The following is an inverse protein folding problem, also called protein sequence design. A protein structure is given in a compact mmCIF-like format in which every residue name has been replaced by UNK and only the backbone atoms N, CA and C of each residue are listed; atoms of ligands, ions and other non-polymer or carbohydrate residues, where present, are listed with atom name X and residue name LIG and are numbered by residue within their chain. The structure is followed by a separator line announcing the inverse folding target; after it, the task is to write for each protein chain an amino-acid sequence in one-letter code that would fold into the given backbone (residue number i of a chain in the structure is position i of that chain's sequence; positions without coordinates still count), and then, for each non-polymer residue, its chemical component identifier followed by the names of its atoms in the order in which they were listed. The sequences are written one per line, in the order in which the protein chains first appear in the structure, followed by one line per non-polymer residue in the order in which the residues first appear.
data_IF_117412212646
#
_entry.id   IF_117412212646
#
_cell.length_a   1.000
_cell.length_b   1.000
_cell.length_c   1.000
_cell.angle_alpha   90.00
_cell.angle_beta   90.00
_cell.angle_gamma   90.00
#
_symmetry.space_group_name_H-M   'P 1'
#
loop_
_entity.id
_entity.type
_entity.pdbx_description
1 polymer ?
#
# COMPACT_ATOMS: atom_id res chain seq x y z
N UNK A 1 -16.11 14.94 -7.52
CA UNK A 1 -14.34 13.74 -7.44
C UNK A 1 -13.70 14.68 -5.89
N UNK A 2 -14.03 13.73 -4.81
CA UNK A 2 -12.98 14.46 -3.84
C UNK A 2 -11.53 15.12 -4.53
N UNK A 3 -11.33 16.33 -4.20
CA UNK A 3 -10.01 16.98 -4.35
C UNK A 3 -8.91 16.43 -4.00
N UNK A 4 -9.22 14.85 -3.41
CA UNK A 4 -7.70 14.45 -2.60
C UNK A 4 -6.97 13.79 -4.06
N UNK A 5 -7.41 13.63 -5.39
CA UNK A 5 -6.88 13.70 -6.92
C UNK A 5 -5.88 14.46 -7.38
N UNK A 6 -5.32 15.69 -6.55
CA UNK A 6 -4.41 16.48 -7.14
C UNK A 6 -3.26 16.35 -6.69
N UNK A 7 -3.07 15.29 -5.36
CA UNK A 7 -1.95 14.83 -4.44
C UNK A 7 -1.34 13.72 -4.92
N UNK A 8 -1.27 13.12 -6.63
CA UNK A 8 -0.58 11.61 -6.76
C UNK A 8 -0.39 12.32 -7.98
N UNK A 9 0.59 11.42 -8.72
CA UNK A 9 0.81 11.06 -10.05
C UNK A 9 0.14 10.07 -10.42
N UNK A 10 -0.88 10.32 -11.52
CA UNK A 10 -1.48 9.42 -12.33
C UNK A 10 -1.18 8.94 -13.68
N UNK A 11 -1.13 7.36 -13.32
CA UNK A 11 -1.50 6.63 -14.81
C UNK A 11 -2.56 5.92 -14.71
N UNK A 12 -3.94 6.72 -14.19
CA UNK A 12 -5.12 5.89 -14.03
C UNK A 12 -6.33 5.99 -15.01
N UNK A 13 -6.18 7.01 -16.51
CA UNK A 13 -7.15 7.49 -17.14
C UNK A 13 -8.05 6.08 -17.82
N UNK A 14 -6.84 5.26 -18.04
CA UNK A 14 -7.80 4.24 -18.78
C UNK A 14 -8.69 3.31 -18.04
N UNK A 15 -8.40 2.75 -16.87
CA UNK A 15 -8.81 2.48 -15.56
C UNK A 15 -10.26 3.03 -15.12
N UNK A 16 -10.10 4.13 -15.61
CA UNK A 16 -11.29 5.35 -15.14
C UNK A 16 -12.09 5.05 -16.05
N UNK A 17 -11.28 5.00 -17.51
CA UNK A 17 -12.40 5.28 -18.66
C UNK A 17 -13.43 3.78 -18.25
N UNK A 18 -12.33 2.32 -18.47
CA UNK A 18 -13.12 1.39 -17.84
C UNK A 18 -14.03 0.71 -16.83
N UNK A 19 -13.95 1.89 -15.93
CA UNK A 19 -14.80 2.19 -14.55
C UNK A 19 -16.07 2.93 -15.09
N UNK A 20 -15.73 3.56 -15.92
CA UNK A 20 -17.29 4.52 -16.57
C UNK A 20 -18.37 3.82 -17.80
N UNK A 21 -17.25 2.62 -18.17
CA UNK A 21 -17.73 1.83 -19.12
C UNK A 21 -18.82 0.79 -18.58
N UNK A 22 -18.58 0.41 -17.23
CA UNK A 22 -18.98 -0.62 -16.36
C UNK A 22 -18.11 -1.39 -16.11
N UNK A 23 -17.07 -1.81 -16.28
CA UNK A 23 -15.83 -2.58 -16.09
C UNK A 23 -15.66 -2.01 -14.31
N UNK A 24 -15.59 -3.45 -13.51
CA UNK A 24 -15.37 -3.59 -12.21
C UNK A 24 -13.38 -3.68 -12.57
N UNK A 25 -12.61 -3.09 -11.09
CA UNK A 25 -11.14 -3.31 -10.92
C UNK A 25 -11.36 -4.00 -9.68
N UNK A 26 -10.10 -4.28 -9.46
CA UNK A 26 -9.63 -4.74 -8.12
C UNK A 26 -8.34 -3.75 -7.62
N UNK A 27 -8.37 -3.10 -6.18
CA UNK A 27 -7.16 -2.19 -5.56
C UNK A 27 -5.92 -3.45 -5.19
N UNK A 28 -4.70 -3.07 -5.57
CA UNK A 28 -4.03 -3.89 -4.76
C UNK A 28 -2.63 -2.80 -3.98
N UNK A 29 -2.33 -3.29 -2.77
CA UNK A 29 -1.54 -2.34 -2.13
C UNK A 29 -1.16 -3.29 -1.38
N UNK A 30 -0.03 -2.96 -0.44
CA UNK A 30 0.79 -3.88 0.71
C UNK A 30 1.80 -3.44 1.08
N UNK A 31 2.18 -4.03 2.45
CA UNK A 31 3.57 -3.44 3.55
C UNK A 31 4.22 -4.97 3.39
N UNK A 32 5.44 -4.20 3.69
CA UNK A 32 6.86 -5.19 3.88
C UNK A 32 7.28 -4.84 5.47
N UNK A 33 6.87 -6.09 6.36
CA UNK A 33 6.40 -6.02 7.96
C UNK A 33 8.50 -5.65 8.74
N UNK A 34 8.57 -4.59 8.64
CA UNK A 34 9.75 -4.78 8.72
C UNK A 34 10.12 -3.91 10.74
N UNK A 35 9.06 -3.90 11.14
CA UNK A 35 8.42 -3.31 12.39
C UNK A 35 7.09 -2.43 12.46
N UNK A 36 6.92 -1.83 14.11
CA UNK A 36 5.74 -1.61 13.98
C UNK A 36 5.57 -0.05 13.04
N UNK A 37 4.22 -0.26 12.81
CA UNK A 37 3.73 0.63 11.69
C UNK A 37 3.57 2.29 12.92
N UNK A 38 3.51 2.98 12.07
CA UNK A 38 4.01 4.83 12.60
C UNK A 38 2.90 5.12 11.38
N UNK A 39 2.49 6.50 11.42
CA UNK A 39 1.71 7.35 11.29
C UNK A 39 2.06 7.62 9.86
N UNK A 40 2.99 7.40 9.53
CA UNK A 40 3.49 7.64 7.44
C UNK A 40 2.84 6.44 6.98
N UNK A 41 2.75 5.38 7.62
CA UNK A 41 2.46 4.13 6.55
C UNK A 41 1.00 3.89 6.79
N UNK A 42 0.02 4.81 7.45
CA UNK A 42 -1.22 4.57 7.39
C UNK A 42 -2.05 5.26 6.26
N UNK A 43 -0.88 6.74 6.18
CA UNK A 43 -1.21 7.33 4.89
C UNK A 43 -1.67 6.69 3.21
N UNK A 44 -1.23 6.24 2.74
CA UNK A 44 -1.73 5.11 1.90
C UNK A 44 -2.46 4.37 1.50
N UNK A 45 -3.21 3.86 3.32
CA UNK A 45 -3.87 2.86 3.42
C UNK A 45 -5.29 3.59 3.58
N UNK A 46 -5.10 4.65 4.44
CA UNK A 46 -6.09 5.46 4.63
C UNK A 46 -6.70 5.75 3.50
N UNK A 47 -6.10 6.28 2.19
CA UNK A 47 -6.50 7.12 0.84
C UNK A 47 -6.80 5.42 0.15
N UNK A 48 -5.64 4.51 0.04
CA UNK A 48 -6.73 3.11 -0.27
C UNK A 48 -8.02 2.57 0.47
N UNK A 49 -8.25 3.36 1.24
CA UNK A 49 -9.84 2.88 2.13
C UNK A 49 -10.86 3.71 1.46
N UNK A 50 -10.30 5.34 0.92
CA UNK A 50 -11.20 6.14 0.36
C UNK A 50 -11.49 5.34 -1.19
N UNK A 51 -10.63 5.02 -1.84
CA UNK A 51 -10.70 4.20 -3.17
C UNK A 51 -11.79 3.24 -2.81
N UNK A 52 -11.69 2.38 -1.97
CA UNK A 52 -12.61 0.91 -2.08
C UNK A 52 -13.97 1.36 -1.82
N UNK A 53 -14.27 2.55 -0.73
CA UNK A 53 -15.42 2.90 -0.43
C UNK A 53 -16.08 3.49 -1.54
N UNK A 54 -15.17 4.46 -2.48
CA UNK A 54 -15.76 5.21 -3.49
C UNK A 54 -16.37 4.68 -4.82
N UNK A 55 -15.40 3.25 -5.18
CA UNK A 55 -15.25 2.68 -6.25
C UNK A 55 -16.23 0.90 -6.13
N UNK A 56 -15.84 0.78 -4.30
CA UNK A 56 -16.78 -0.49 -4.08
C UNK A 56 -15.80 -1.72 -4.31
N UNK A 57 -14.59 -1.34 -4.76
CA UNK A 57 -13.50 -2.50 -5.55
C UNK A 57 -13.43 -3.20 -4.53
N UNK A 58 -12.46 -4.78 -4.72
CA UNK A 58 -12.17 -5.61 -3.46
C UNK A 58 -10.57 -5.51 -3.60
N UNK A 59 -10.08 -5.43 -2.66
CA UNK A 59 -8.52 -5.07 -2.23
C UNK A 59 -7.98 -5.98 -1.70
N UNK A 60 -6.80 -6.68 -2.35
CA UNK A 60 -5.38 -7.26 -2.05
C UNK A 60 -4.34 -6.67 -1.48
N UNK A 61 -4.24 -6.69 -0.46
CA UNK A 61 -3.22 -6.58 0.71
C UNK A 61 -2.44 -7.34 1.23
N UNK A 62 -1.23 -6.97 0.25
CA UNK A 62 -0.04 -7.87 0.51
C UNK A 62 0.65 -7.74 1.52
N UNK A 63 1.31 -8.54 2.41
CA UNK A 63 2.09 -8.80 3.55
C UNK A 63 3.17 -9.61 3.13
N UNK A 64 4.20 -8.70 3.10
CA UNK A 64 5.90 -9.38 2.27
C UNK A 64 6.41 -9.75 3.16
N UNK A 65 6.36 -10.97 3.86
CA UNK A 65 6.69 -10.97 5.43
C UNK A 65 8.02 -12.25 4.92
N UNK A 66 7.91 -12.90 4.01
CA UNK A 66 9.06 -13.37 3.23
C UNK A 66 9.99 -12.56 2.45
N UNK A 67 9.97 -11.45 2.16
CA UNK A 67 11.05 -10.42 1.66
C UNK A 67 11.87 -9.93 2.82
N UNK A 68 11.06 -9.85 3.67
CA UNK A 68 11.84 -9.06 5.28
C UNK A 68 12.72 -10.69 6.25
N UNK A 69 12.63 -11.47 5.37
CA UNK A 69 13.10 -12.55 6.30
C UNK A 69 13.80 -12.86 5.27
N UNK A 70 13.51 -12.86 3.96
CA UNK A 70 15.15 -13.14 2.89
C UNK A 70 16.26 -11.76 2.87
N UNK A 71 15.83 -10.33 2.88
CA UNK A 71 16.43 -9.54 3.31
C UNK A 71 17.50 -8.95 4.50
N UNK A 72 16.54 -9.43 5.53
CA UNK A 72 16.56 -9.37 6.83
C UNK A 72 17.88 -10.51 7.54
N UNK A 73 19.58 -10.15 8.12
CA UNK A 73 19.87 -11.46 8.46
C UNK A 73 19.26 -11.97 10.08
N UNK A 74 19.12 -11.06 10.52
CA UNK A 74 18.50 -11.15 11.84
C UNK A 74 16.92 -11.65 12.39
N UNK A 75 16.51 -11.99 10.89
CA UNK A 75 14.87 -12.00 10.41
C UNK A 75 14.64 -13.58 10.59
N UNK A 76 14.13 -14.56 11.56
CA UNK A 76 13.51 -15.67 11.04
C UNK A 76 12.02 -15.53 11.02
N UNK A 77 11.61 -16.58 9.98
CA UNK A 77 10.33 -16.60 9.35
C UNK A 77 9.05 -16.59 10.36
N UNK A 78 9.37 -17.22 12.16
CA UNK A 78 8.68 -16.81 13.04
C UNK A 78 8.91 -15.26 13.42
N UNK A 79 9.96 -14.44 13.30
CA UNK A 79 9.84 -13.05 13.47
C UNK A 79 9.08 -12.06 12.64
N UNK A 80 9.02 -12.52 11.51
CA UNK A 80 8.54 -12.33 10.17
C UNK A 80 7.29 -12.07 10.43
N UNK A 81 6.40 -13.16 10.20
CA UNK A 81 5.26 -13.62 10.54
C UNK A 81 4.79 -12.79 11.77
N UNK A 82 5.08 -12.57 12.94
CA UNK A 82 4.59 -12.07 13.97
C UNK A 82 4.65 -10.89 13.82
N UNK A 83 5.66 -10.02 13.07
CA UNK A 83 5.72 -8.68 13.13
C UNK A 83 4.14 -8.63 11.86
N UNK A 84 4.72 -9.48 10.33
CA UNK A 84 2.84 -9.50 9.95
C UNK A 84 1.77 -9.19 10.57
N UNK A 85 1.58 -10.51 10.98
CA UNK A 85 0.46 -10.40 11.95
C UNK A 85 -0.06 -8.89 12.69
N UNK A 86 1.27 -8.78 13.92
CA UNK A 86 0.78 -6.99 14.41
C UNK A 86 0.54 -5.70 13.45
N UNK A 87 1.03 -5.60 11.83
CA UNK A 87 0.72 -5.33 11.45
C UNK A 87 -0.48 -5.31 10.50
N UNK A 88 -0.89 -6.23 10.09
CA UNK A 88 -2.22 -6.63 10.14
C UNK A 88 -3.16 -6.57 10.89
N UNK A 89 -3.15 -6.38 12.28
CA UNK A 89 -4.10 -5.39 12.71
C UNK A 89 -3.99 -4.25 12.84
N UNK A 90 -2.82 -3.04 12.29
CA UNK A 90 -3.26 -1.56 12.39
C UNK A 90 -3.99 -1.60 10.33
N UNK A 91 -3.72 -2.41 9.41
CA UNK A 91 -4.50 -2.37 8.37
C UNK A 91 -5.74 -2.43 8.32
N UNK A 92 -6.57 -3.74 9.50
CA UNK A 92 -7.72 -3.79 9.71
C UNK A 92 -8.46 -2.75 10.48
N UNK A 93 -7.45 -1.74 11.42
CA UNK A 93 -8.13 -0.68 12.38
C UNK A 93 -7.93 0.62 11.55
N UNK A 94 -7.51 0.06 10.19
CA UNK A 94 -7.84 1.81 9.31
C UNK A 94 -9.57 1.87 9.05
N UNK A 95 -10.17 0.68 9.01
CA UNK A 95 -11.36 0.18 8.75
C UNK A 95 -11.83 -0.10 7.31
N UNK A 96 -11.26 -0.75 6.68
CA UNK A 96 -12.28 -1.58 5.66
C UNK A 96 -12.71 -2.32 5.80
N UNK A 97 -13.49 -2.30 4.55
CA UNK A 97 -14.45 -3.65 4.61
C UNK A 97 -14.16 -5.09 4.72
N UNK A 98 -14.76 -5.73 5.23
CA UNK A 98 -14.17 -7.08 5.31
C UNK A 98 -14.59 -8.27 4.70
N UNK A 99 -15.71 -7.69 3.56
CA UNK A 99 -16.28 -8.83 2.91
C UNK A 99 -15.16 -8.19 1.46
N UNK A 100 -14.71 -6.76 1.08
CA UNK A 100 -13.95 -6.80 0.11
C UNK A 100 -12.57 -6.67 0.30
N UNK A 101 -11.75 -7.31 1.47
CA UNK A 101 -10.71 -6.98 1.84
C UNK A 101 -10.00 -8.36 2.72
N UNK A 102 -9.04 -8.35 1.42
CA UNK A 102 -8.02 -9.56 1.29
C UNK A 102 -6.53 -9.90 1.60
N UNK A 103 -6.39 -9.93 2.81
CA UNK A 103 -4.81 -10.28 3.41
C UNK A 103 -4.07 -11.05 3.45
N UNK A 104 -3.07 -10.98 2.49
CA UNK A 104 -1.93 -11.96 2.05
C UNK A 104 -0.89 -11.90 2.83
N UNK A 105 -0.67 -12.93 3.52
CA UNK A 105 0.17 -13.21 4.15
C UNK A 105 1.83 -14.32 3.38
N UNK A 106 2.16 -14.01 2.86
CA UNK A 106 3.14 -14.43 1.69
C UNK A 106 3.85 -15.63 1.99
N UNK A 107 4.34 -15.63 2.98
CA UNK A 107 4.66 -16.78 4.14
C UNK A 107 4.44 -17.93 3.59
N UNK A 108 2.93 -17.73 4.18
CA UNK A 108 2.02 -19.03 4.56
C UNK A 108 0.63 -18.61 3.15
N UNK A 109 0.78 -18.04 2.08
CA UNK A 109 -0.28 -18.34 1.01
C UNK A 109 0.60 -18.86 0.12
N UNK A 110 1.40 -19.85 0.12
CA UNK A 110 2.42 -20.49 -1.01
C UNK A 110 1.25 -21.01 -1.76
N UNK A 111 -0.44 -21.68 -2.33
CA UNK A 111 -0.52 -22.27 -3.05
C UNK A 111 -1.08 -21.83 -4.48
N UNK A 112 -2.27 -20.38 -4.62
CA UNK A 112 -2.39 -19.93 -5.42
C UNK A 112 -1.40 -18.94 -6.33
N UNK A 113 -0.32 -18.58 -4.97
CA UNK A 113 0.62 -17.50 -5.17
C UNK A 113 1.99 -17.93 -5.93
N UNK A 114 2.14 -19.51 -5.63
CA UNK A 114 3.48 -19.63 -6.38
C UNK A 114 3.14 -20.50 -7.75
N UNK A 115 1.92 -20.88 -8.13
CA UNK A 115 0.82 -20.93 -9.62
C UNK A 115 1.30 -19.63 -10.30
N UNK A 116 0.49 -18.25 -9.98
CA UNK A 116 1.21 -17.13 -10.55
C UNK A 116 2.53 -16.90 -10.53
N UNK A 117 3.51 -16.73 -9.59
CA UNK A 117 4.86 -16.05 -9.19
C UNK A 117 5.53 -17.03 -10.45
N UNK A 118 5.52 -18.38 -10.44
CA UNK A 118 6.25 -19.01 -11.29
C UNK A 118 5.98 -18.88 -13.02
N UNK A 119 4.54 -18.07 -12.79
CA UNK A 119 4.47 -17.75 -14.83
C UNK A 119 4.97 -16.41 -15.24
N UNK A 120 4.66 -15.59 -14.16
CA UNK A 120 5.69 -14.29 -13.72
C UNK A 120 7.29 -14.38 -13.59
N UNK A 121 7.70 -15.40 -12.90
CA UNK A 121 9.50 -15.32 -13.29
C UNK A 121 9.90 -15.84 -14.66
N UNK A 122 9.07 -16.54 -15.16
CA UNK A 122 9.78 -17.14 -16.01
C UNK A 122 9.66 -15.95 -17.59
N UNK A 123 9.03 -15.31 -17.32
CA UNK A 123 8.98 -13.91 -18.51
C UNK A 123 10.25 -13.02 -17.53
N UNK A 124 10.70 -13.02 -16.43
CA UNK A 124 11.58 -12.12 -15.96
C UNK A 124 13.17 -12.68 -16.23
N UNK A 125 14.03 -12.23 -16.55
CA UNK A 125 15.67 -12.62 -16.79
C UNK A 125 15.90 -11.77 -15.81
N UNK A 126 17.31 -13.11 -15.15
CA UNK A 126 18.16 -12.46 -13.93
C UNK A 126 18.47 -10.89 -14.45
N UNK A 127 18.93 -10.75 -15.20
CA UNK A 127 19.48 -9.33 -15.99
C UNK A 127 18.66 -8.53 -16.07
N UNK A 128 17.55 -9.02 -15.81
CA UNK A 128 16.00 -7.72 -15.80
C UNK A 128 16.11 -7.07 -13.81
N UNK A 129 16.21 -8.15 -13.24
CA UNK A 129 16.06 -8.26 -11.83
C UNK A 129 17.22 -7.28 -11.56
N UNK A 130 18.77 -7.75 -11.52
CA UNK A 130 19.68 -6.85 -11.39
C UNK A 130 19.79 -5.75 -11.68
N UNK A 131 19.31 -5.47 -13.15
CA UNK A 131 19.59 -4.12 -13.62
C UNK A 131 18.12 -3.50 -12.85
N UNK A 132 17.30 -3.58 -12.21
CA UNK A 132 16.09 -2.81 -11.79
C UNK A 132 16.08 -2.77 -10.47
N UNK A 133 16.71 -3.77 -9.36
CA UNK A 133 16.88 -4.04 -8.16
C UNK A 133 18.01 -4.07 -7.49
N UNK A 134 19.21 -3.52 -8.53
CA UNK A 134 20.17 -3.57 -7.74
C UNK A 134 21.14 -4.94 -7.47
N UNK A 135 20.59 -6.43 -7.83
CA UNK A 135 20.91 -7.39 -6.84
C UNK A 135 22.32 -7.44 -7.78
N UNK A 136 22.83 -8.23 -6.71
CA UNK A 136 24.51 -9.36 -6.92
C UNK A 136 24.07 -10.45 -7.48
N UNK A 137 25.31 -11.45 -7.53
CA UNK A 137 25.68 -12.37 -8.09
C UNK A 137 25.76 -13.34 -6.22
N UNK A 138 25.96 -12.81 -5.44
CA UNK A 138 26.14 -12.85 -4.02
C UNK A 138 24.30 -12.97 -3.48
N UNK A 139 23.53 -12.34 -4.09
CA UNK A 139 22.22 -12.47 -3.49
C UNK A 139 21.56 -13.64 -3.34
N UNK A 140 20.88 -13.78 -2.22
CA UNK A 140 19.96 -15.12 -2.32
C UNK A 140 18.84 -15.45 -3.21
N UNK A 141 18.95 -16.40 -4.02
CA UNK A 141 17.57 -16.96 -4.88
C UNK A 141 16.12 -16.55 -4.29
N UNK A 142 15.60 -16.51 -3.07
CA UNK A 142 14.99 -15.82 -2.64
C UNK A 142 14.79 -14.55 -3.01
N UNK A 143 15.34 -13.71 -2.54
CA UNK A 143 15.17 -12.12 -2.77
C UNK A 143 15.18 -12.00 -4.48
N UNK A 144 15.99 -12.60 -5.24
CA UNK A 144 16.03 -12.78 -6.87
C UNK A 144 14.50 -13.04 -7.33
N UNK A 145 14.11 -13.86 -7.09
CA UNK A 145 12.67 -14.95 -6.97
C UNK A 145 11.16 -14.23 -6.39
N UNK A 146 11.64 -13.16 -5.73
CA UNK A 146 10.69 -11.96 -4.34
C UNK A 146 10.00 -11.17 -5.35
N UNK A 147 10.22 -10.38 -6.53
CA UNK A 147 9.67 -9.40 -7.51
C UNK A 147 8.68 -10.49 -8.32
N UNK A 148 8.62 -11.45 -8.71
CA UNK A 148 7.40 -12.52 -9.20
C UNK A 148 6.60 -12.27 -7.96
N UNK A 149 7.00 -13.03 -6.98
CA UNK A 149 5.64 -12.95 -6.07
C UNK A 149 4.79 -11.17 -5.77
N UNK A 150 5.78 -10.36 -5.73
CA UNK A 150 4.99 -9.45 -5.34
C UNK A 150 4.23 -8.74 -6.47
N UNK A 151 4.60 -9.50 -7.89
CA UNK A 151 3.39 -9.18 -9.05
C UNK A 151 2.25 -9.34 -9.03
N UNK A 152 1.99 -11.02 -7.77
CA UNK A 152 0.97 -11.43 -8.61
C UNK A 152 -0.35 -11.15 -7.51
N UNK A 153 -0.54 -10.44 -6.81
CA UNK A 153 -1.46 -9.68 -6.30
C UNK A 153 -2.48 -8.78 -7.84
N UNK A 154 -1.65 -8.86 -8.47
CA UNK A 154 -2.17 -7.87 -9.33
C UNK A 154 -3.02 -8.73 -10.58
N UNK A 155 -2.70 -10.36 -10.21
CA UNK A 155 -3.50 -11.19 -10.98
C UNK A 155 -4.61 -12.30 -10.72
N UNK A 156 -4.46 -12.19 -8.98
CA UNK A 156 -5.20 -12.91 -8.04
C UNK A 156 -6.78 -13.08 -9.10
N UNK A 157 -8.06 -11.65 -8.94
CA UNK A 157 -8.25 -11.63 -9.28
C UNK A 157 -8.72 -12.49 -10.38
N UNK A 158 -7.91 -12.45 -11.79
CA UNK A 158 -8.03 -12.91 -13.10
C UNK A 158 -8.19 -14.16 -12.87
N UNK A 159 -7.13 -15.20 -11.97
CA UNK A 159 -7.14 -16.12 -12.28
C UNK A 159 -8.49 -16.52 -11.18
N UNK A 160 -9.13 -16.03 -10.16
CA UNK A 160 -9.84 -16.60 -9.75
C UNK A 160 -11.44 -16.82 -10.76
N UNK A 161 -11.33 -15.75 -11.41
CA UNK A 161 -12.57 -15.40 -11.85
C UNK A 161 -12.83 -16.05 -13.14
N UNK A 162 -11.37 -16.32 -13.98
CA UNK A 162 -11.29 -16.23 -15.34
C UNK A 162 -11.65 -14.85 -16.19
N UNK A 163 -12.10 -13.96 -15.45
CA UNK A 163 -12.01 -12.76 -16.23
C UNK A 163 -10.88 -11.59 -16.17
N UNK A 164 -10.49 -11.33 -17.42
CA UNK A 164 -9.45 -10.35 -16.57
C UNK A 164 -9.49 -9.11 -16.68
N UNK A 165 -9.35 -8.99 -14.89
CA UNK A 165 -9.85 -7.55 -14.13
C UNK A 165 -8.57 -6.81 -13.68
N UNK A 166 -8.88 -5.53 -14.40
CA UNK A 166 -7.94 -4.26 -14.38
C UNK A 166 -7.58 -4.45 -12.88
N UNK A 167 -6.40 -4.01 -12.33
CA UNK A 167 -5.84 -3.76 -10.74
C UNK A 167 -5.23 -2.23 -10.84
N UNK A 168 -5.51 -1.83 -10.23
CA UNK A 168 -4.86 -0.12 -9.27
C UNK A 168 -3.96 -0.21 -8.21
N UNK A 169 -2.97 -0.10 -8.59
CA UNK A 169 -1.91 0.29 -7.40
C UNK A 169 -2.23 1.74 -6.41
N UNK A 170 -2.22 1.62 -5.62
CA UNK A 170 -2.28 3.16 -4.76
C UNK A 170 -1.05 2.68 -3.26
N UNK A 171 0.28 3.43 -3.93
CA UNK A 171 1.42 2.85 -3.13
C UNK A 171 2.67 3.80 -2.99
N UNK A 172 3.43 4.25 -2.45
CA UNK A 172 4.51 4.80 -2.46
C UNK A 172 5.44 4.55 -3.81
N UNK A 173 5.76 6.05 -3.95
CA UNK A 173 7.10 5.87 -5.35
C UNK A 173 7.97 5.14 -5.44
N UNK A 174 8.40 4.55 -3.89
CA UNK A 174 9.71 3.64 -4.13
C UNK A 174 9.38 1.85 -4.48
N UNK A 175 8.15 2.23 -4.53
CA UNK A 175 7.64 0.85 -5.35
C UNK A 175 7.34 0.58 -6.42
N UNK A 176 7.52 1.96 -7.14
CA UNK A 176 7.40 1.85 -8.67
C UNK A 176 8.65 0.87 -9.51
N UNK A 177 9.82 0.67 -8.89
CA UNK A 177 10.89 -0.98 -9.87
C UNK A 177 10.08 -2.13 -10.06
N UNK A 178 9.08 -2.56 -8.84
CA UNK A 178 8.44 -3.79 -8.92
C UNK A 178 7.11 -3.79 -10.13
N UNK A 179 6.79 -2.91 -10.13
CA UNK A 179 5.47 -2.23 -10.98
C UNK A 179 5.72 -2.07 -12.30
N UNK A 180 7.04 -1.78 -12.51
CA UNK A 180 7.71 -1.33 -13.88
C UNK A 180 7.93 -2.86 -14.91
N UNK A 181 8.22 -3.78 -13.42
CA UNK A 181 8.55 -4.85 -14.09
C UNK A 181 7.41 -5.96 -14.49
N UNK A 182 6.25 -5.76 -13.55
CA UNK A 182 4.62 -6.34 -13.44
C UNK A 182 3.87 -5.83 -14.61
N UNK A 183 4.56 -4.53 -15.25
CA UNK A 183 3.84 -4.24 -16.38
C UNK A 183 4.10 -4.40 -17.77
N UNK A 184 5.41 -4.89 -17.97
CA UNK A 184 5.98 -5.44 -18.79
C UNK A 184 5.88 -7.06 -18.99
N UNK A 185 5.57 -7.52 -17.74
CA UNK A 185 5.09 -9.07 -18.05
C UNK A 185 4.02 -8.95 -18.26
N UNK A 186 3.12 -8.03 -17.93
CA UNK A 186 1.09 -8.50 -17.73
C UNK A 186 0.66 -9.11 -19.10
N UNK A 187 1.06 -8.00 -20.49
CA UNK A 187 0.72 -8.24 -21.70
C UNK A 187 1.16 -9.60 -21.77
N UNK A 188 2.23 -10.17 -21.58
CA UNK A 188 2.70 -11.56 -22.56
C UNK A 188 2.11 -12.71 -21.43
N UNK A 189 1.28 -12.29 -20.65
CA UNK A 189 0.60 -13.61 -19.21
C UNK A 189 -0.83 -13.23 -20.30
N UNK A 190 -1.17 -12.33 -20.70
CA UNK A 190 -2.86 -11.73 -21.29
C UNK A 190 -3.10 -11.26 -20.13
N UNK A 191 -2.68 -10.50 -19.67
CA UNK A 191 -3.61 -9.58 -18.04
C UNK A 191 -3.52 -8.14 -18.61
N UNK A 192 -4.48 -7.44 -18.09
CA UNK A 192 -3.96 -5.85 -18.29
C UNK A 192 -2.58 -5.23 -17.62
N UNK A 193 -2.14 -4.02 -18.16
CA UNK A 193 -1.04 -3.50 -17.14
C UNK A 193 -1.73 -3.03 -15.87
N UNK A 194 -0.98 -3.17 -14.55
CA UNK A 194 -1.46 -2.50 -13.56
C UNK A 194 -1.76 -1.25 -13.51
N UNK A 195 -2.96 -0.29 -13.27
CA UNK A 195 -2.78 1.19 -13.17
C UNK A 195 -2.25 1.71 -12.00
N UNK A 196 -1.47 2.57 -11.72
CA UNK A 196 -0.39 2.80 -10.18
C UNK A 196 -1.01 4.79 -10.50
N UNK A 197 -0.91 4.70 -9.18
CA UNK A 197 -1.51 5.92 -8.51
C UNK A 197 -0.38 6.31 -6.88
N UNK A 198 0.51 7.06 -6.98
CA UNK A 198 1.75 7.25 -6.36
C UNK A 198 1.58 8.63 -5.30
N UNK A 199 1.31 8.21 -4.26
CA UNK A 199 1.63 9.32 -2.93
C UNK A 199 2.80 9.94 -3.04
N UNK A 200 2.98 11.06 -2.41
CA UNK A 200 4.59 11.65 -2.02
C UNK A 200 4.88 11.17 -0.60
N UNK A 201 6.04 10.72 0.00
CA UNK A 201 6.49 10.84 1.05
C UNK A 201 6.19 12.14 2.13
N UNK A 202 5.55 11.64 3.17
CA UNK A 202 5.24 12.30 4.46
C UNK A 202 7.01 12.86 4.95
N UNK A 203 7.14 13.88 5.21
CA UNK A 203 8.36 14.56 5.64
C UNK A 203 8.42 13.51 7.54
N UNK A 204 9.45 13.40 7.66
CA UNK A 204 9.45 13.17 9.16
C UNK A 204 9.97 14.04 10.17
N UNK A 205 9.66 14.08 11.13
CA UNK A 205 9.89 15.23 12.22
C UNK A 205 11.53 15.42 12.41
N UNK A 206 12.20 15.30 11.61
CA UNK A 206 13.81 15.73 11.83
C UNK A 206 14.17 17.41 11.45
N UNK A 207 15.57 17.58 11.75
CA UNK A 207 16.13 18.83 11.50
C UNK A 207 16.18 19.09 9.95
N UNK A 208 14.99 20.27 9.66
CA UNK A 208 15.43 20.39 7.94
C UNK A 208 13.56 20.60 7.06
N UNK A 209 12.73 19.80 8.03
CA UNK A 209 11.40 20.14 7.51
C UNK A 209 10.91 21.00 8.38
N UNK A 210 9.98 21.60 8.26
CA UNK A 210 8.18 21.87 8.88
C UNK A 210 7.39 20.79 8.75
N UNK A 211 7.21 19.57 8.74
CA UNK A 211 6.18 18.67 8.53
C UNK A 211 5.16 18.67 8.88
N UNK A 212 4.62 19.83 10.06
CA UNK A 212 3.67 20.02 10.73
C UNK A 212 2.42 20.27 9.25
N UNK A 213 2.95 21.27 8.61
CA UNK A 213 1.97 22.01 7.30
C UNK A 213 1.50 20.67 6.41
N UNK A 214 2.85 19.61 6.58
CA UNK A 214 1.94 18.02 6.04
C UNK A 214 1.24 17.52 6.89
N UNK A 215 1.15 17.34 7.72
CA UNK A 215 0.61 16.51 8.81
C UNK A 215 -1.33 16.96 8.43
N UNK A 216 -1.33 18.44 8.37
CA UNK A 216 -2.83 18.90 8.38
C UNK A 216 -2.98 18.90 6.52
N UNK A 217 -2.03 19.08 5.69
CA UNK A 217 -2.63 18.65 4.06
C UNK A 217 -3.10 17.27 3.86
N UNK A 218 -2.35 16.05 4.19
CA UNK A 218 -2.19 14.81 4.04
C UNK A 218 -3.59 14.20 4.65
N UNK A 219 -3.71 14.52 5.90
CA UNK A 219 -4.06 13.92 7.00
C UNK A 219 -5.12 14.21 7.82
N UNK A 220 -5.21 15.75 8.35
CA UNK A 220 -6.21 15.96 9.65
C UNK A 220 -6.57 17.11 8.83
N UNK A 221 -6.80 18.04 7.49
CA UNK A 221 -7.44 18.90 7.18
C UNK A 221 -8.38 18.20 6.09
N UNK A 222 -9.65 18.19 5.84
CA UNK A 222 -10.24 18.00 4.46
C UNK A 222 -10.66 18.87 4.05
N UNK A 223 -10.70 20.69 4.24
CA UNK A 223 -10.88 21.42 3.41
C UNK A 223 -10.20 21.96 2.92
N UNK A 224 -9.90 21.93 1.46
CA UNK A 224 -8.45 22.71 1.00
C UNK A 224 -8.43 24.06 1.41
N UNK A 225 -10.18 24.81 1.53
CA UNK A 225 -9.36 26.47 2.39
C UNK A 225 -8.95 26.56 3.58
N UNK A 226 -9.51 26.12 4.30
CA UNK A 226 -8.78 25.97 5.78
C UNK A 226 -6.99 25.22 5.51
N UNK A 227 -6.75 24.63 4.71
CA UNK A 227 -5.27 24.25 4.59
C UNK A 227 -4.61 26.12 4.06
N UNK A 228 -5.73 26.31 3.09
CA UNK A 228 -5.08 27.79 2.40
C UNK A 228 -5.12 28.89 3.42
N UNK A 229 -5.87 29.08 4.41
CA UNK A 229 -6.05 30.13 5.45
C UNK A 229 -4.85 29.55 6.19
N UNK A 230 -4.84 28.03 6.83
CA UNK A 230 -3.47 28.03 7.49
C UNK A 230 -2.03 28.82 7.03
N UNK A 231 -1.98 28.16 5.88
CA UNK A 231 -0.24 28.61 5.20
C UNK A 231 -0.60 29.70 5.10
N UNK A 232 -1.87 30.54 4.30
CA UNK A 232 -1.77 32.03 4.85
C UNK A 232 -1.44 32.35 6.86
N UNK A 233 -1.89 32.41 7.02
CA UNK A 233 -1.78 32.98 8.78
C UNK A 233 -0.26 32.29 9.02
N UNK A 234 0.36 31.28 8.45
CA UNK A 234 1.95 30.92 9.07
C UNK A 234 3.08 32.00 8.26
N UNK A 235 2.63 32.14 6.54
CA UNK A 235 3.35 32.73 6.14
C UNK A 235 3.54 34.50 6.88
N UNK A 236 2.41 34.83 7.08
CA UNK A 236 2.15 36.25 7.41
C UNK A 236 2.52 36.36 9.15
N UNK A 237 2.71 35.18 9.77
CA UNK A 237 3.02 35.15 11.07
C UNK A 237 1.95 35.24 11.49
N UNK A 238 0.63 35.24 11.27
CA UNK A 238 -0.68 35.18 12.33
C UNK A 238 -0.40 33.85 13.29
N UNK A 239 -0.10 32.87 13.16
CA UNK A 239 -0.20 31.86 14.05
C UNK A 239 1.76 31.32 14.52
N UNK A 240 1.59 31.41 15.81
CA UNK A 240 3.28 31.05 16.49
C UNK A 240 3.00 29.34 16.08
N UNK A 241 4.30 29.08 15.89
CA UNK A 241 4.87 27.53 15.50
C UNK A 241 4.90 26.83 16.75
N UNK A 242 4.76 27.07 17.88
CA UNK A 242 3.98 26.37 19.14
C UNK A 242 2.54 26.33 19.41
N UNK A 243 1.82 27.32 18.60
CA UNK A 243 0.11 26.99 18.75
C UNK A 243 0.33 25.91 17.83
N UNK A 244 0.41 26.05 16.33
CA UNK A 244 0.46 25.29 15.38
C UNK A 244 0.49 23.86 15.66
N UNK A 245 1.67 23.21 16.45
CA UNK A 245 2.12 22.34 16.90
C UNK A 245 1.71 21.24 17.75
N UNK A 246 0.73 22.18 18.97
CA UNK A 246 -0.20 21.89 20.10
C UNK A 246 -1.34 21.71 19.45
N UNK A 247 -2.11 22.36 18.07
CA UNK A 247 -3.34 21.88 17.82
C UNK A 247 -2.91 20.36 16.96
N UNK A 248 -1.96 20.01 16.21
CA UNK A 248 -1.88 18.90 15.60
C UNK A 248 -1.58 18.35 16.56
N UNK A 249 -0.94 18.33 17.61
CA UNK A 249 -0.82 16.98 18.38
C UNK A 249 -1.81 16.45 19.08
N UNK A 250 -2.97 17.66 19.27
CA UNK A 250 -4.41 16.93 20.05
C UNK A 250 -4.81 16.30 18.78
N UNK A 251 -4.68 16.42 17.23
CA UNK A 251 -5.86 15.76 16.51
C UNK A 251 -4.84 14.13 16.48
N UNK A 252 -3.30 14.31 15.95
CA UNK A 252 -2.47 13.08 16.64
C UNK A 252 -2.88 12.43 17.19
N UNK A 253 -2.94 13.16 18.90
CA UNK A 253 -3.55 12.06 19.89
C UNK A 253 -5.07 11.14 19.73
N UNK A 254 -5.83 12.28 19.32
CA UNK A 254 -7.52 11.65 18.84
C UNK A 254 -7.33 10.96 17.89
N UNK A 255 -6.55 10.82 16.85
CA UNK A 255 -6.30 9.83 16.04
C UNK A 255 -5.71 8.58 16.52
N UNK A 256 -4.61 8.50 17.28
CA UNK A 256 -3.99 7.72 17.45
C UNK A 256 -4.54 6.59 18.53
N UNK A 257 -5.36 7.32 19.43
CA UNK A 257 -6.32 6.80 20.44
C UNK A 257 -7.55 5.86 19.93
N UNK A 258 -8.40 6.62 18.76
CA UNK A 258 -8.98 5.55 17.98
C UNK A 258 -8.92 4.19 17.46
N UNK A 259 -7.67 5.17 16.89
CA UNK A 259 -6.73 3.74 16.05
C UNK A 259 -6.61 2.38 16.79
N UNK A 260 -5.96 3.12 18.26
CA UNK A 260 -5.43 2.17 19.37
C UNK A 260 -6.59 0.98 19.60
N UNK A 261 -7.81 1.64 19.56
CA UNK A 261 -8.85 1.29 20.01
C UNK A 261 -9.28 0.27 18.76
N UNK A 262 -8.94 0.53 17.41
CA UNK A 262 -9.87 -0.54 16.84
C UNK A 262 -9.00 -1.91 16.20
N UNK A 263 -7.47 -1.37 16.71
CA UNK A 263 -6.61 -2.19 16.43
C UNK A 263 -6.81 -3.19 17.45
N UNK A 264 -7.55 -3.06 18.77
CA UNK A 264 -7.69 -4.01 19.71
C UNK A 264 -8.85 -4.92 19.67
N UNK A 265 -9.43 -4.39 18.77
CA UNK A 265 -10.82 -4.96 18.40
C UNK A 265 -10.54 -5.83 16.87
N UNK A 266 -9.57 -5.11 16.58
CA UNK A 266 -9.19 -5.98 15.41
C UNK A 266 -8.27 -7.38 15.42
N UNK A 267 -8.16 -7.83 16.81
CA UNK A 267 -7.41 -9.49 17.35
C UNK A 267 -8.92 -10.36 17.17
N UNK A 268 -9.65 -9.97 17.55
CA UNK A 268 -11.44 -10.48 17.21
C UNK A 268 -11.76 -10.98 16.02
N UNK A 269 -11.21 -10.51 14.54
CA UNK A 269 -11.88 -10.40 13.28
C UNK A 269 -10.73 -10.92 12.18
N UNK A 270 -9.45 -10.65 13.15
CA UNK A 270 -8.52 -11.05 11.73
C UNK A 270 -8.66 -12.32 10.50
N UNK A 271 -9.38 -13.12 11.18
CA UNK A 271 -9.76 -14.36 10.84
C UNK A 271 -10.40 -13.65 9.11
N UNK A 272 -11.48 -13.02 9.49
CA UNK A 272 -12.17 -12.52 7.81
C UNK A 272 -11.42 -11.34 6.88
N UNK A 273 -10.46 -10.96 7.41
CA UNK A 273 -9.41 -9.99 6.42
C UNK A 273 -9.11 -11.56 5.60
N UNK A 274 -8.42 -12.51 6.20
CA UNK A 274 -7.45 -13.31 5.54
C UNK A 274 -8.06 -13.75 4.23
N UNK A 275 -6.34 -13.77 3.42
CA UNK A 275 -6.85 -14.57 2.05
C UNK A 275 -7.16 -15.89 2.20
N UNK A 276 -8.21 -16.50 1.41
CA UNK A 276 -8.01 -18.02 1.15
C UNK A 276 -8.64 -18.33 -0.10
N UNK A 277 -8.08 -19.25 -0.43
CA UNK A 277 -8.04 -19.95 -1.74
C UNK A 277 -9.10 -20.29 -1.71
N UNK A 278 -10.17 -20.02 -3.02
CA UNK A 278 -11.46 -20.85 -3.15
C UNK A 278 -11.25 -22.75 -3.71
#
# INVERSE_FOLDING_TARGET
MYEAGRRFVLYTDWILDMYEAGRRFVLYTGRGPSGPVHIGHLIPWIFTKHLQDVFGAKLYFQMTDDEKFLINPEFTLEKSNRIAYENALDVIAVGFDPKKTFIIMDSERGGILYKIAVQVAKRITFSTVKAVFGLEESSNIGIIFFPAIQAVPCFIESVITGENTPCLIPAAIDQDPYWRVTRDVAPKLGYYKPAQIHCKFLPGLGKGGNPIYYYYYYLFEEEDSKIKELEEACRNGDILCGECKIRLAERIKRFLTEHQKRREEAKDHIEEYLFREP
#
